data_IF_963543253919
#
_entry.id   IF_963543253919
#
_cell.length_a   1.000
_cell.length_b   1.000
_cell.length_c   1.000
_cell.angle_alpha   90.00
_cell.angle_beta   90.00
_cell.angle_gamma   90.00
#
_symmetry.space_group_name_H-M   'P 1'
#
loop_
_entity.id
_entity.type
_entity.pdbx_description
1 polymer ?
#
# COMPACT_ATOMS: atom_id res chain seq x y z
N UNK A 1 -13.06 15.12 5.24
CA UNK A 1 -12.18 14.19 5.76
C UNK A 1 -10.94 14.48 5.69
N UNK A 2 -10.26 16.29 5.91
CA UNK A 2 -9.12 17.00 6.09
C UNK A 2 -8.88 18.14 7.14
N UNK A 3 -8.92 17.55 8.36
CA UNK A 3 -8.98 18.39 9.84
C UNK A 3 -7.95 17.99 10.78
N UNK A 4 -6.51 17.33 10.72
CA UNK A 4 -6.10 17.26 11.90
C UNK A 4 -4.25 18.20 11.53
N UNK A 5 -4.19 18.70 12.46
CA UNK A 5 -2.55 19.17 12.26
C UNK A 5 -1.72 18.36 13.19
N UNK A 6 -0.77 18.08 12.17
CA UNK A 6 1.17 17.14 13.20
C UNK A 6 0.67 15.64 12.38
N UNK A 7 0.22 15.13 12.16
CA UNK A 7 0.39 14.04 11.60
C UNK A 7 1.05 13.37 10.23
N UNK A 8 2.50 12.82 10.68
CA UNK A 8 3.18 12.13 9.42
C UNK A 8 2.43 11.22 8.70
N UNK A 9 1.00 11.39 7.73
CA UNK A 9 0.27 10.06 7.15
C UNK A 9 1.78 9.38 6.58
N UNK A 10 1.18 8.07 7.00
CA UNK A 10 2.38 6.66 6.34
C UNK A 10 1.18 6.33 5.34
N UNK A 11 1.73 7.22 3.75
CA UNK A 11 1.21 6.94 2.69
C UNK A 11 1.25 5.41 2.39
N UNK A 12 0.36 4.62 2.06
CA UNK A 12 0.32 3.05 2.39
C UNK A 12 1.11 2.44 1.05
N UNK A 13 1.77 1.98 0.86
CA UNK A 13 2.26 1.18 -0.16
C UNK A 13 0.81 0.14 -0.87
N UNK A 14 -0.17 -0.72 0.37
CA UNK A 14 -1.38 -1.16 0.22
C UNK A 14 -2.46 -0.64 -0.94
N UNK A 15 -2.64 0.75 -0.78
CA UNK A 15 -3.47 1.80 -1.80
C UNK A 15 -2.84 1.90 -3.31
N UNK A 16 -0.92 1.84 -3.20
CA UNK A 16 -0.31 1.95 -4.48
C UNK A 16 -0.46 0.72 -5.62
N UNK A 17 -0.69 -0.42 -4.57
CA UNK A 17 -1.02 -1.75 -4.89
C UNK A 17 -2.22 -2.35 -5.34
N UNK A 18 -3.21 -1.70 -4.49
CA UNK A 18 -4.79 -1.61 -4.99
C UNK A 18 -4.98 -0.94 -6.32
N UNK A 19 -4.42 0.34 -6.66
CA UNK A 19 -5.22 0.78 -7.78
C UNK A 19 -3.90 0.07 -8.77
N UNK A 20 -3.10 -0.04 -8.75
CA UNK A 20 -2.87 -1.45 -10.01
C UNK A 20 -3.06 -2.76 -10.45
N UNK A 21 -3.69 -3.15 -8.98
CA UNK A 21 -4.39 -4.16 -8.75
C UNK A 21 -5.95 -4.19 -9.56
N UNK A 22 -6.77 -3.27 -9.37
CA UNK A 22 -7.59 -2.94 -9.92
C UNK A 22 -7.67 -2.88 -11.32
N UNK A 23 -6.59 -2.66 -12.50
CA UNK A 23 -6.77 -2.63 -13.18
C UNK A 23 -5.92 -4.28 -13.98
N UNK A 24 -5.28 -4.70 -13.49
CA UNK A 24 -4.48 -6.09 -13.83
C UNK A 24 -5.60 -7.19 -13.92
N UNK A 25 -6.59 -6.84 -12.68
CA UNK A 25 -7.93 -7.91 -12.26
C UNK A 25 -8.86 -8.21 -13.57
N UNK A 26 -8.86 -7.07 -14.09
CA UNK A 26 -9.83 -6.72 -15.59
C UNK A 26 -9.07 -7.23 -16.36
N UNK A 27 -8.31 -7.76 -17.06
CA UNK A 27 -7.43 -7.92 -18.01
C UNK A 27 -6.96 -9.62 -18.29
N UNK A 28 -7.25 -9.35 -19.76
CA UNK A 28 -7.21 -11.58 -19.76
C UNK A 28 -5.54 -11.54 -19.95
N UNK A 29 -5.18 -12.97 -19.90
CA UNK A 29 -3.18 -12.94 -19.71
C UNK A 29 -2.67 -12.76 -20.66
N UNK A 30 -3.41 -12.65 -22.01
CA UNK A 30 -2.07 -12.03 -23.07
C UNK A 30 -2.14 -10.62 -22.97
N UNK A 31 -3.41 -9.77 -22.82
CA UNK A 31 -2.94 -8.06 -22.36
C UNK A 31 -2.29 -7.95 -21.18
N UNK A 32 -2.41 -8.94 -20.14
CA UNK A 32 -2.05 -8.66 -19.05
C UNK A 32 -0.50 -8.74 -18.92
N UNK A 33 0.11 -9.83 -19.72
CA UNK A 33 1.82 -9.75 -20.28
C UNK A 33 2.34 -8.14 -20.55
N UNK A 34 1.34 -7.58 -21.33
CA UNK A 34 1.92 -6.13 -22.28
C UNK A 34 1.71 -5.33 -21.38
N UNK A 35 0.81 -5.14 -19.91
CA UNK A 35 0.19 -3.89 -19.29
C UNK A 35 1.66 -3.49 -18.79
N UNK A 36 1.45 -2.09 -18.86
CA UNK A 36 2.30 -1.04 -17.84
C UNK A 36 1.45 -1.51 -16.48
N UNK A 37 0.34 -1.72 -16.09
CA UNK A 37 -0.57 -1.70 -14.78
C UNK A 37 0.18 -3.05 -14.28
N UNK A 38 0.68 -3.72 -14.61
CA UNK A 38 1.35 -5.13 -14.45
C UNK A 38 3.10 -4.78 -13.83
N UNK A 39 3.72 -4.16 -14.67
CA UNK A 39 4.95 -3.17 -14.39
C UNK A 39 4.96 -2.62 -12.68
N UNK A 40 4.59 -1.68 -12.40
CA UNK A 40 4.11 -0.89 -11.55
C UNK A 40 3.61 -2.06 -10.44
N UNK A 41 2.24 -3.21 -10.58
CA UNK A 41 2.29 -3.85 -9.66
C UNK A 41 3.35 -4.90 -9.36
N UNK A 42 4.18 -5.03 -10.24
CA UNK A 42 5.16 -5.98 -10.13
C UNK A 42 6.55 -5.85 -9.16
N UNK A 43 6.73 -4.07 -8.82
CA UNK A 43 7.28 -3.16 -8.03
C UNK A 43 6.62 -2.99 -6.57
N UNK A 44 5.70 -3.04 -6.19
CA UNK A 44 5.11 -3.36 -4.89
C UNK A 44 5.47 -4.51 -4.90
N UNK A 45 5.02 -6.02 -5.50
CA UNK A 45 5.22 -7.00 -4.89
C UNK A 45 6.89 -7.45 -4.79
N UNK A 46 7.44 -6.66 -5.10
CA UNK A 46 9.08 -7.10 -5.42
C UNK A 46 9.58 -6.36 -3.49
N UNK A 47 8.61 -4.87 -3.51
CA UNK A 47 9.25 -4.63 -2.13
C UNK A 47 8.60 -4.92 -0.87
N UNK A 48 6.93 -6.07 -1.16
CA UNK A 48 6.38 -6.94 -0.53
C UNK A 48 7.33 -8.12 -0.21
N UNK A 49 7.82 -8.67 -1.41
CA UNK A 49 8.24 -10.06 -0.97
C UNK A 49 10.10 -9.45 -0.36
N UNK A 50 10.73 -8.21 -0.31
CA UNK A 50 11.88 -8.03 0.76
C UNK A 50 11.31 -7.83 2.38
N UNK A 51 10.33 -7.45 2.76
CA UNK A 51 9.52 -7.47 3.51
C UNK A 51 9.05 -8.81 4.30
N UNK A 52 8.60 -9.80 3.63
CA UNK A 52 8.08 -10.84 3.99
C UNK A 52 9.67 -11.82 4.20
N UNK A 53 10.38 -11.90 3.06
CA UNK A 53 12.44 -12.41 3.86
C UNK A 53 12.84 -12.07 5.11
N UNK A 54 12.72 -10.49 5.00
CA UNK A 54 13.10 -10.27 6.04
C UNK A 54 12.46 -10.48 7.94
N UNK A 55 10.59 -10.78 7.66
CA UNK A 55 10.41 -11.46 8.63
C UNK A 55 10.63 -12.51 8.60
N UNK A 56 10.68 -13.41 7.46
CA UNK A 56 10.76 -14.76 7.64
C UNK A 56 12.01 -14.88 8.15
N UNK A 57 13.20 -14.57 7.82
CA UNK A 57 14.76 -14.67 8.64
C UNK A 57 15.26 -14.26 9.60
N UNK A 58 14.76 -12.68 10.48
CA UNK A 58 15.16 -12.14 11.58
C UNK A 58 14.08 -11.90 12.51
N UNK A 59 12.53 -12.29 12.06
CA UNK A 59 11.67 -12.83 13.31
C UNK A 59 12.40 -13.05 14.53
N UNK A 60 12.46 -12.82 15.93
CA UNK A 60 12.90 -13.00 16.76
C UNK A 60 14.09 -13.00 16.88
N UNK A 61 15.19 -12.40 16.47
CA UNK A 61 16.21 -11.94 16.47
C UNK A 61 16.32 -10.65 17.41
N UNK A 62 17.06 -10.67 18.06
CA UNK A 62 17.29 -9.53 19.48
C UNK A 62 17.36 -8.17 18.61
N UNK A 63 18.34 -8.02 17.49
CA UNK A 63 18.55 -7.13 16.87
C UNK A 63 17.65 -6.51 15.06
N UNK A 64 15.85 -7.35 15.13
CA UNK A 64 15.07 -7.33 14.06
C UNK A 64 15.27 -6.29 13.47
N UNK A 65 14.62 -5.21 14.32
CA UNK A 65 14.77 -4.06 13.51
C UNK A 65 15.69 -2.93 13.07
N UNK A 66 16.96 -3.38 13.88
CA UNK A 66 18.40 -2.66 13.07
C UNK A 66 18.65 -3.87 11.75
N UNK A 67 18.79 -4.55 11.59
CA UNK A 67 18.60 -5.50 10.51
C UNK A 67 17.80 -4.65 9.61
N UNK A 68 16.34 -5.33 9.84
CA UNK A 68 15.32 -4.73 8.78
C UNK A 68 15.48 -3.53 8.08
N UNK A 69 15.96 -2.57 8.75
CA UNK A 69 16.67 -1.51 8.72
C UNK A 69 18.01 -1.29 7.35
N UNK A 70 18.93 -1.87 7.78
CA UNK A 70 20.31 -2.27 7.29
C UNK A 70 19.52 -3.10 5.76
N UNK A 71 18.68 -4.07 5.66
CA UNK A 71 18.24 -4.35 4.55
C UNK A 71 17.24 -4.07 3.72
N UNK A 72 16.65 -2.88 4.16
CA UNK A 72 15.39 -2.09 3.67
C UNK A 72 16.46 -0.91 2.48
N UNK A 73 17.92 -0.66 3.60
CA UNK A 73 18.33 0.25 2.57
C UNK A 73 19.24 -0.51 1.36
N UNK A 74 19.89 -1.37 1.41
CA UNK A 74 20.48 -2.05 0.79
C UNK A 74 19.61 -2.79 -0.41
N UNK A 75 18.30 -3.28 -0.10
CA UNK A 75 17.44 -3.90 -1.08
C UNK A 75 16.26 -3.27 -1.58
N UNK A 76 15.70 -2.74 -0.88
CA UNK A 76 14.16 -1.75 -0.93
C UNK A 76 14.43 -0.72 -1.40
N UNK A 77 15.54 0.12 -0.94
CA UNK A 77 15.69 1.36 -1.82
C UNK A 77 16.34 1.63 -3.03
N UNK A 78 17.00 1.02 -3.79
CA UNK A 78 17.22 0.90 -5.18
C UNK A 78 15.73 0.74 -5.75
N UNK A 79 14.84 -0.36 -5.36
CA UNK A 79 13.58 -0.94 -6.04
C UNK A 79 12.89 0.34 -5.77
N UNK A 80 12.82 0.80 -4.53
CA UNK A 80 11.41 2.10 -4.36
C UNK A 80 12.43 3.09 -5.73
N UNK A 81 13.28 3.30 -5.84
CA UNK A 81 14.09 4.89 -6.55
C UNK A 81 13.62 4.13 -8.06
N UNK A 82 14.13 2.91 -8.50
CA UNK A 82 13.43 2.47 -10.08
C UNK A 82 12.39 2.73 -9.94
N UNK A 83 11.08 2.18 -9.06
CA UNK A 83 9.81 2.14 -9.24
C UNK A 83 9.19 3.97 -9.03
N UNK A 84 10.35 4.98 -8.74
CA UNK A 84 9.67 6.31 -8.92
C UNK A 84 10.50 6.71 -10.41
N UNK A 85 11.51 6.26 -10.47
CA UNK A 85 11.99 6.53 -12.36
C UNK A 85 10.75 6.32 -13.25
N UNK A 86 10.99 4.68 -13.09
CA UNK A 86 9.15 4.44 -13.82
C UNK A 86 8.23 4.88 -14.15
N UNK A 87 7.38 5.29 -12.42
CA UNK A 87 6.34 6.22 -13.28
C UNK A 87 6.33 7.45 -13.44
N UNK A 88 7.92 8.27 -12.78
CA UNK A 88 7.67 9.42 -13.90
C UNK A 88 8.11 9.35 -14.89
N UNK A 89 8.40 8.32 -15.79
CA UNK A 89 8.79 8.30 -17.03
C UNK A 89 7.41 8.10 -17.89
N UNK A 90 6.54 6.73 -17.48
CA UNK A 90 5.19 6.62 -17.44
C UNK A 90 3.96 7.28 -17.73
N UNK A 91 4.18 8.57 -16.73
CA UNK A 91 2.42 9.52 -16.44
C UNK A 91 3.15 10.36 -17.88
N UNK A 92 3.61 10.85 -18.29
CA UNK A 92 4.33 11.47 -19.48
C UNK A 92 3.50 10.71 -20.63
N UNK A 93 3.41 9.40 -21.29
CA UNK A 93 2.45 8.65 -22.43
C UNK A 93 1.35 8.84 -21.70
N UNK A 94 1.05 8.87 -20.58
CA UNK A 94 -0.47 8.10 -19.94
C UNK A 94 -1.20 9.11 -20.02
N UNK A 95 -2.77 8.95 -20.92
CA UNK A 95 -3.75 9.70 -20.60
C UNK A 95 -4.29 10.06 -19.15
N UNK A 96 -4.49 11.27 -18.45
CA UNK A 96 -4.64 11.43 -16.94
C UNK A 96 -6.02 11.03 -16.29
N UNK A 97 -7.11 10.39 -17.29
CA UNK A 97 -8.31 9.74 -17.06
C UNK A 97 -8.38 8.66 -17.40
N UNK A 98 -7.22 8.12 -17.98
CA UNK A 98 -7.95 6.67 -17.86
C UNK A 98 -7.24 6.04 -16.69
N UNK A 99 -7.83 4.65 -16.33
CA UNK A 99 -7.03 4.00 -15.24
C UNK A 99 -5.58 3.95 -14.59
N UNK A 100 -5.09 3.33 -15.67
CA UNK A 100 -2.98 3.27 -15.62
C UNK A 100 -2.99 4.95 -15.49
N UNK A 101 -3.62 5.89 -16.12
CA UNK A 101 -2.95 7.21 -15.83
C UNK A 101 -3.44 8.11 -14.34
N UNK A 102 -4.34 7.60 -13.80
CA UNK A 102 -4.68 7.42 -12.15
C UNK A 102 -3.92 6.75 -11.05
N UNK A 103 -3.79 5.41 -11.81
CA UNK A 103 -2.70 4.83 -10.91
C UNK A 103 -1.41 5.45 -11.07
N UNK A 104 -0.55 6.16 -11.91
CA UNK A 104 0.63 6.92 -11.94
C UNK A 104 0.40 8.03 -11.03
N UNK A 105 -1.38 9.02 -11.28
CA UNK A 105 -0.94 10.14 -10.77
C UNK A 105 -0.82 9.78 -9.53
N UNK A 106 -1.72 8.66 -8.71
CA UNK A 106 -1.35 8.36 -7.40
C UNK A 106 -0.17 8.25 -7.03
N UNK A 107 0.04 6.90 -7.89
CA UNK A 107 1.50 6.42 -7.03
C UNK A 107 3.15 7.89 -7.05
N UNK A 108 2.91 8.06 -8.23
CA UNK A 108 3.61 9.66 -7.96
C UNK A 108 3.83 10.83 -6.70
N UNK A 109 2.72 11.13 -6.83
CA UNK A 109 2.35 11.69 -5.54
C UNK A 109 2.73 10.60 -4.19
N UNK A 110 2.85 9.78 -4.04
CA UNK A 110 3.20 9.20 -3.00
C UNK A 110 4.37 8.32 -2.49
N UNK A 111 4.70 8.13 -3.71
CA UNK A 111 6.50 7.65 -3.91
C UNK A 111 7.39 8.37 -3.45
N UNK A 112 7.45 9.69 -3.39
CA UNK A 112 8.51 10.48 -2.17
C UNK A 112 8.00 11.01 -0.89
N UNK A 113 7.04 9.90 -0.79
CA UNK A 113 6.58 10.20 1.05
C UNK A 113 7.08 8.84 1.16
N UNK A 114 7.09 7.40 0.34
CA UNK A 114 7.21 6.47 0.81
C UNK A 114 8.60 6.36 1.62
N UNK A 115 9.85 6.95 1.21
CA UNK A 115 11.18 6.81 1.66
C UNK A 115 11.06 7.34 3.22
N UNK A 116 10.36 7.93 3.66
CA UNK A 116 10.04 7.68 5.32
C UNK A 116 9.83 6.52 5.78
N UNK A 117 9.42 5.24 5.15
CA UNK A 117 9.66 3.94 5.99
C UNK A 117 11.32 3.32 5.84
N UNK A 118 11.77 4.00 5.16
CA UNK A 118 13.34 3.35 4.81
C UNK A 118 14.61 3.88 5.90
N UNK A 119 13.59 4.72 6.85
CA UNK A 119 14.50 5.27 7.71
C UNK A 119 14.72 4.98 8.92
N UNK A 120 13.22 3.78 9.57
CA UNK A 120 13.27 3.31 10.09
C UNK A 120 12.64 2.00 10.58
N UNK A 121 13.39 0.76 10.85
CA UNK A 121 13.34 -0.78 10.70
C UNK A 121 11.57 -1.29 11.34
N UNK A 122 11.49 -0.38 12.40
CA UNK A 122 9.87 0.24 13.39
C UNK A 122 8.89 0.31 12.24
N UNK A 123 9.07 0.63 11.43
CA UNK A 123 8.21 1.53 10.72
C UNK A 123 7.73 0.65 9.42
N UNK A 124 6.16 0.33 9.54
CA UNK A 124 5.77 -1.18 8.28
C UNK A 124 5.69 -0.42 7.16
N UNK A 125 5.81 -0.89 6.14
CA UNK A 125 5.70 -0.55 4.81
C UNK A 125 3.96 -0.31 4.59
N UNK A 126 2.89 -0.71 5.35
CA UNK A 126 1.80 -0.38 5.15
C UNK A 126 1.34 0.08 6.29
N UNK A 127 -0.35 0.62 6.19
CA UNK A 127 -0.73 1.39 7.75
C UNK A 127 -1.95 -0.31 7.77
N UNK A 128 -1.70 -1.22 7.07
CA UNK A 128 -3.14 -2.06 7.28
C UNK A 128 -2.64 -3.07 9.05
N UNK A 129 -1.84 -3.17 9.21
CA UNK A 129 -1.83 -3.41 10.70
C UNK A 129 -2.60 -2.60 11.87
N UNK A 130 -2.03 -1.58 11.54
CA UNK A 130 -3.50 0.00 12.39
C UNK A 130 -4.80 0.20 12.17
N UNK A 131 -4.77 -0.33 10.79
CA UNK A 131 -6.43 -0.10 10.40
C UNK A 131 -7.11 -1.41 10.64
N UNK A 132 -6.53 -2.32 10.73
CA UNK A 132 -6.93 -3.96 11.47
C UNK A 132 -6.82 -3.62 13.31
N UNK A 133 -6.17 -3.15 13.60
CA UNK A 133 -6.07 -2.84 15.42
C UNK A 133 -7.31 -1.70 16.04
N UNK A 134 -7.40 -1.03 15.02
CA UNK A 134 -8.69 0.29 14.45
C UNK A 134 -10.05 0.14 14.74
N UNK A 135 -10.24 -1.16 13.25
CA UNK A 135 -11.67 -1.66 12.90
C UNK A 135 -12.50 -1.94 14.12
N UNK A 136 -11.90 -2.55 14.47
CA UNK A 136 -13.00 -3.10 16.20
C UNK A 136 -13.56 -2.08 16.73
N UNK A 137 -12.77 -1.13 16.92
CA UNK A 137 -13.14 0.49 17.24
C UNK A 137 -14.05 1.08 16.79
N UNK A 138 -13.77 1.16 15.30
CA UNK A 138 -15.01 2.19 14.86
C UNK A 138 -15.90 1.13 14.37
N UNK A 139 -16.09 -0.08 14.32
CA UNK A 139 -17.33 -0.84 14.01
C UNK A 139 -18.22 -0.92 15.30
N UNK A 140 -17.74 -0.72 16.39
CA UNK A 140 -18.73 0.08 17.82
C UNK A 140 -19.31 1.42 17.42
N UNK A 141 -19.44 1.80 16.60
CA UNK A 141 -19.40 3.40 16.44
C UNK A 141 -20.87 3.43 14.91
N UNK A 142 -21.56 2.92 14.75
CA UNK A 142 -22.47 2.90 13.73
C UNK A 142 -23.48 2.09 13.84
N UNK A 143 -24.86 2.90 14.84
CA UNK A 143 -25.96 2.69 14.82
C UNK A 143 -26.96 1.77 14.14
N UNK A 144 -27.59 0.68 14.61
CA UNK A 144 -28.89 0.31 14.65
C UNK A 144 -30.04 0.71 15.01
N UNK A 145 -30.55 1.95 14.15
CA UNK A 145 -31.70 1.79 14.38
C UNK A 145 -32.48 0.88 13.34
N UNK A 146 -32.72 0.07 13.76
CA UNK A 146 -33.43 -0.99 13.40
C UNK A 146 -34.14 -1.62 13.76
N UNK A 147 -35.87 -0.78 14.43
CA UNK A 147 -37.13 -1.37 14.50
C UNK A 147 -37.58 -2.92 14.58
N UNK A 148 -37.00 -3.46 15.50
CA UNK A 148 -37.49 -4.98 16.22
C UNK A 148 -38.82 -4.86 16.97
N UNK A 149 -40.31 -5.06 16.15
CA UNK A 149 -41.52 -4.80 16.77
C UNK A 149 -41.80 -6.60 17.16
N UNK A 150 -41.23 -6.49 18.26
CA UNK A 150 -42.03 -8.15 18.87
C UNK A 150 -43.29 -7.87 19.22
N UNK A 151 -44.23 -8.48 17.81
CA UNK A 151 -45.68 -8.62 18.72
C UNK A 151 -46.05 -9.94 19.44
N UNK A 152 -45.80 -9.70 20.89
CA UNK A 152 -46.46 -10.80 21.40
C UNK A 152 -48.15 -10.94 21.26
N UNK A 153 -48.11 -11.83 20.55
CA UNK A 153 -49.84 -12.63 20.35
C UNK A 153 -50.05 -13.48 21.83
N UNK A 154 -50.94 -13.27 22.64
CA UNK A 154 -51.72 -13.86 23.90
C UNK A 154 -52.06 -14.90 22.97
#
# INVERSE_FOLDING_TARGET
YNKVKNIKRLYCMAHIRRKFFEIISSLNPEVLKQSHALEGFNYCEQLYEIEKEIREQYMGCDDYYADRHIIRLKKSAPILKKFQEYVDNEIVNALPKCPLGKALAYAQKLLPYMRTFLTNGCLEIDNSAAERAIKPFVIGRNYVLSLVMYSTSA
#
